data_IF_485793632443
#
_entry.id   IF_485793632443
#
_cell.length_a   1.000
_cell.length_b   1.000
_cell.length_c   1.000
_cell.angle_alpha   90.00
_cell.angle_beta   90.00
_cell.angle_gamma   90.00
#
_symmetry.space_group_name_H-M   'P 1'
#
loop_
_entity.id
_entity.type
_entity.pdbx_description
1 polymer ?
2 branched ?
3 non-polymer ?
4 non-polymer ?
5 water ?
#
# COMPACT_ATOMS: atom_id res chain seq x y z
N UNK A 28 5.39 15.87 13.88
CA UNK A 28 5.99 14.55 13.73
C UNK A 28 5.13 13.48 14.40
N UNK A 29 4.72 12.44 13.66
CA UNK A 29 3.94 11.34 14.24
C UNK A 29 2.69 11.87 14.94
N UNK A 30 2.01 12.83 14.31
CA UNK A 30 0.80 13.41 14.90
C UNK A 30 -0.48 12.76 14.40
N UNK A 31 -0.43 12.05 13.29
CA UNK A 31 -1.63 11.53 12.64
C UNK A 31 -2.08 10.26 13.32
N UNK A 32 -3.34 10.24 13.78
CA UNK A 32 -3.95 9.05 14.35
C UNK A 32 -4.63 8.22 13.27
N UNK A 33 -4.29 6.95 13.13
CA UNK A 33 -4.92 6.13 12.08
C UNK A 33 -6.37 5.82 12.39
N UNK A 34 -7.08 5.41 11.35
CA UNK A 34 -8.43 4.90 11.51
C UNK A 34 -8.39 3.46 12.01
N UNK A 35 -9.36 3.11 12.86
CA UNK A 35 -9.58 1.71 13.22
C UNK A 35 -10.15 0.94 12.03
N UNK A 36 -9.85 -0.39 11.99
CA UNK A 36 -10.37 -1.27 10.96
C UNK A 36 -11.79 -1.70 11.32
N UNK A 37 -12.79 -1.22 10.59
CA UNK A 37 -14.17 -1.59 10.93
C UNK A 37 -14.44 -3.06 10.65
N UNK A 38 -15.44 -3.60 11.35
CA UNK A 38 -15.79 -5.00 11.14
C UNK A 38 -16.45 -5.14 9.77
N UNK A 39 -16.01 -6.07 8.93
CA UNK A 39 -16.43 -6.05 7.51
C UNK A 39 -17.86 -6.53 7.34
N UNK A 40 -18.60 -5.85 6.46
CA UNK A 40 -20.01 -6.14 6.20
C UNK A 40 -20.26 -6.53 4.75
N UNK A 41 -19.80 -5.71 3.81
CA UNK A 41 -20.09 -6.00 2.40
C UNK A 41 -19.08 -6.97 1.79
N UNK A 42 -19.43 -7.49 0.62
CA UNK A 42 -18.56 -8.40 -0.13
C UNK A 42 -17.15 -7.83 -0.21
N UNK A 43 -17.04 -6.57 -0.65
CA UNK A 43 -15.72 -5.98 -0.88
C UNK A 43 -14.97 -5.70 0.43
N UNK A 44 -15.68 -5.33 1.49
CA UNK A 44 -15.02 -5.13 2.78
C UNK A 44 -14.44 -6.45 3.31
N UNK A 45 -15.24 -7.52 3.25
CA UNK A 45 -14.79 -8.83 3.71
C UNK A 45 -13.59 -9.33 2.92
N UNK A 46 -13.64 -9.18 1.59
CA UNK A 46 -12.51 -9.57 0.76
C UNK A 46 -11.29 -8.70 1.03
N UNK A 47 -11.51 -7.40 1.20
CA UNK A 47 -10.41 -6.51 1.54
C UNK A 47 -9.64 -6.96 2.76
N UNK A 48 -10.35 -7.37 3.81
CA UNK A 48 -9.68 -7.82 5.03
C UNK A 48 -9.04 -9.19 4.81
N UNK A 49 -9.74 -10.07 4.08
CA UNK A 49 -9.24 -11.42 3.86
C UNK A 49 -7.92 -11.44 3.11
N UNK A 50 -7.72 -10.53 2.17
CA UNK A 50 -6.54 -10.55 1.29
C UNK A 50 -5.53 -9.47 1.65
N UNK A 51 -5.59 -8.93 2.87
CA UNK A 51 -4.57 -7.99 3.34
C UNK A 51 -3.17 -8.60 3.21
N UNK A 52 -2.23 -7.89 2.62
CA UNK A 52 -0.86 -8.41 2.49
C UNK A 52 -0.10 -8.41 3.81
N UNK A 53 0.97 -9.21 3.86
CA UNK A 53 1.97 -9.11 4.91
C UNK A 53 3.11 -8.23 4.40
N UNK A 54 3.52 -7.25 5.19
CA UNK A 54 4.53 -6.30 4.75
C UNK A 54 5.76 -6.45 5.62
N UNK A 55 6.88 -6.79 5.00
CA UNK A 55 8.17 -6.88 5.66
C UNK A 55 9.02 -5.68 5.23
N UNK A 56 9.49 -4.88 6.20
CA UNK A 56 10.26 -3.68 5.89
C UNK A 56 11.75 -3.98 6.10
N UNK A 57 12.57 -3.55 5.14
CA UNK A 57 14.02 -3.80 5.11
C UNK A 57 14.74 -2.46 4.95
N UNK A 58 15.30 -1.94 6.03
CA UNK A 58 16.18 -0.76 6.13
C UNK A 58 15.49 0.60 5.95
N UNK A 59 14.17 0.65 5.77
CA UNK A 59 13.47 1.90 5.57
C UNK A 59 12.52 2.24 6.70
N UNK A 60 11.65 3.21 6.42
CA UNK A 60 10.62 3.56 7.40
C UNK A 60 9.61 2.43 7.56
N UNK A 61 9.00 2.39 8.75
CA UNK A 61 7.75 1.69 8.90
C UNK A 61 6.65 2.50 8.21
N UNK A 62 5.55 1.87 7.83
CA UNK A 62 4.43 2.65 7.29
C UNK A 62 3.75 3.47 8.40
N UNK A 63 3.25 4.65 8.02
CA UNK A 63 2.59 5.58 8.93
C UNK A 63 1.22 5.92 8.36
N UNK A 64 0.33 6.43 9.21
CA UNK A 64 -0.93 6.97 8.69
C UNK A 64 -0.67 8.28 7.95
N UNK A 65 -1.22 8.41 6.74
CA UNK A 65 -1.02 9.61 5.95
C UNK A 65 -2.01 10.74 6.26
N UNK A 66 -3.20 10.41 6.79
CA UNK A 66 -4.28 11.39 6.95
C UNK A 66 -5.15 10.96 8.14
N UNK A 67 -5.76 11.95 8.81
CA UNK A 67 -6.66 11.62 9.91
C UNK A 67 -8.10 11.99 9.54
N UNK A 68 -9.02 11.71 10.48
CA UNK A 68 -10.44 11.92 10.25
C UNK A 68 -10.80 13.40 10.03
N UNK A 69 -9.98 14.30 10.52
CA UNK A 69 -10.21 15.74 10.37
C UNK A 69 -9.58 16.30 9.10
N UNK A 70 -8.92 15.46 8.31
CA UNK A 70 -8.32 15.86 7.05
C UNK A 70 -6.91 16.44 7.12
N UNK A 71 -6.28 16.45 8.28
CA UNK A 71 -4.86 16.83 8.34
C UNK A 71 -4.01 15.70 7.77
N UNK A 72 -2.93 16.07 7.06
CA UNK A 72 -2.03 15.09 6.48
C UNK A 72 -0.63 15.14 7.10
N UNK A 73 0.08 14.02 6.98
CA UNK A 73 1.44 13.94 7.45
C UNK A 73 2.34 14.95 6.75
N UNK A 74 3.20 15.59 7.54
CA UNK A 74 4.23 16.46 6.99
C UNK A 74 5.44 15.73 6.49
N UNK A 75 5.51 14.41 6.69
CA UNK A 75 6.66 13.63 6.28
C UNK A 75 7.88 14.03 7.10
N UNK A 76 9.03 13.53 6.66
CA UNK A 76 10.31 13.83 7.27
C UNK A 76 11.30 14.24 6.19
N UNK A 77 12.15 15.22 6.48
CA UNK A 77 13.23 15.55 5.56
C UNK A 77 14.18 14.38 5.40
N UNK A 78 14.91 14.36 4.29
CA UNK A 78 15.92 13.33 4.08
C UNK A 78 17.12 13.59 4.97
N UNK A 79 17.74 12.51 5.44
CA UNK A 79 18.89 12.65 6.34
C UNK A 79 19.86 11.50 6.09
N UNK A 80 20.88 11.41 6.93
CA UNK A 80 21.92 10.41 6.78
C UNK A 80 21.52 9.01 7.21
N UNK A 81 20.39 8.84 7.88
CA UNK A 81 19.97 7.50 8.29
C UNK A 81 18.60 7.18 7.70
N UNK A 82 18.47 6.04 7.00
CA UNK A 82 17.18 5.73 6.37
C UNK A 82 16.02 5.51 7.34
N UNK A 83 16.28 5.17 8.60
CA UNK A 83 15.19 4.82 9.51
C UNK A 83 14.93 5.85 10.61
N UNK A 84 15.87 6.78 10.86
CA UNK A 84 15.73 7.74 11.96
C UNK A 84 14.41 8.51 11.89
N UNK A 85 13.69 8.53 13.01
CA UNK A 85 12.42 9.22 13.12
C UNK A 85 11.21 8.45 12.62
N UNK A 86 11.40 7.32 11.95
CA UNK A 86 10.27 6.65 11.30
C UNK A 86 10.30 5.15 11.56
N UNK A 87 10.71 4.73 12.76
CA UNK A 87 10.71 3.31 13.11
C UNK A 87 9.33 2.78 13.47
N UNK A 88 8.33 3.65 13.61
CA UNK A 88 6.99 3.20 13.94
C UNK A 88 6.23 4.23 14.76
N UNK A 89 4.97 4.48 14.39
CA UNK A 89 4.20 5.50 15.08
C UNK A 89 3.83 5.06 16.49
N UNK A 90 3.72 6.04 17.39
CA UNK A 90 3.19 5.71 18.71
C UNK A 90 1.73 5.32 18.63
N UNK A 91 1.06 5.62 17.51
CA UNK A 91 -0.36 5.32 17.30
C UNK A 91 -0.60 4.05 16.50
N UNK A 92 0.44 3.31 16.15
CA UNK A 92 0.27 2.19 15.27
C UNK A 92 0.23 2.66 13.82
N UNK A 93 0.03 1.70 12.93
CA UNK A 93 0.24 1.92 11.51
C UNK A 93 -1.10 1.94 10.76
N UNK A 94 -1.03 1.93 9.43
CA UNK A 94 -2.20 1.92 8.56
C UNK A 94 -1.85 1.29 7.22
N UNK A 95 -2.83 0.62 6.63
CA UNK A 95 -2.78 0.24 5.23
C UNK A 95 -4.09 0.66 4.59
N UNK A 96 -4.01 1.19 3.39
CA UNK A 96 -5.17 1.69 2.68
C UNK A 96 -5.61 0.71 1.60
N UNK A 97 -6.92 0.57 1.42
CA UNK A 97 -7.44 -0.38 0.45
C UNK A 97 -8.49 0.22 -0.45
N UNK A 98 -8.52 -0.26 -1.69
CA UNK A 98 -9.55 0.18 -2.62
C UNK A 98 -9.70 -0.88 -3.70
N UNK A 99 -10.94 -1.18 -4.10
CA UNK A 99 -11.14 -2.34 -4.97
C UNK A 99 -12.15 -2.02 -6.07
N UNK A 100 -12.12 -2.85 -7.11
CA UNK A 100 -13.00 -2.71 -8.26
C UNK A 100 -12.91 -3.97 -9.13
N UNK A 101 -14.02 -4.27 -9.81
CA UNK A 101 -13.94 -5.16 -10.94
C UNK A 101 -13.15 -4.48 -12.05
N UNK A 102 -12.33 -5.25 -12.75
CA UNK A 102 -11.60 -4.74 -13.90
C UNK A 102 -11.34 -5.90 -14.84
N UNK A 103 -11.90 -5.85 -16.06
CA UNK A 103 -11.68 -6.89 -17.06
C UNK A 103 -12.12 -8.25 -16.52
N UNK A 104 -13.27 -8.26 -15.85
CA UNK A 104 -13.91 -9.46 -15.30
C UNK A 104 -13.05 -10.15 -14.24
N UNK A 105 -12.10 -9.43 -13.67
CA UNK A 105 -11.32 -9.92 -12.53
C UNK A 105 -11.47 -8.88 -11.42
N UNK A 106 -11.40 -9.34 -10.17
CA UNK A 106 -11.56 -8.46 -9.02
C UNK A 106 -10.20 -7.97 -8.57
N UNK A 107 -9.99 -6.65 -8.57
CA UNK A 107 -8.71 -6.04 -8.25
C UNK A 107 -8.80 -5.31 -6.92
N UNK A 108 -7.87 -5.59 -6.01
CA UNK A 108 -7.79 -4.91 -4.72
C UNK A 108 -6.42 -4.25 -4.60
N UNK A 109 -6.39 -2.92 -4.46
CA UNK A 109 -5.13 -2.23 -4.19
C UNK A 109 -4.93 -2.03 -2.69
N UNK A 110 -3.74 -2.35 -2.21
CA UNK A 110 -3.30 -2.02 -0.86
C UNK A 110 -2.12 -1.05 -0.94
N UNK A 111 -2.22 0.08 -0.25
CA UNK A 111 -1.24 1.13 -0.34
C UNK A 111 -0.72 1.49 1.04
N UNK A 112 0.56 1.85 1.09
CA UNK A 112 1.22 2.27 2.32
C UNK A 112 1.89 3.61 2.12
N UNK A 113 1.87 4.43 3.17
CA UNK A 113 2.52 5.73 3.20
C UNK A 113 3.71 5.64 4.13
N UNK A 114 4.85 6.23 3.73
CA UNK A 114 6.04 6.31 4.56
C UNK A 114 6.49 7.77 4.62
N UNK A 115 6.95 8.23 5.79
CA UNK A 115 7.24 9.68 5.93
C UNK A 115 8.44 10.15 5.12
N UNK A 116 9.35 9.26 4.75
CA UNK A 116 10.48 9.62 3.92
C UNK A 116 10.98 8.36 3.21
N UNK A 117 11.71 8.56 2.11
CA UNK A 117 12.46 7.50 1.42
C UNK A 117 13.87 8.04 1.24
N UNK A 118 14.81 7.57 2.06
CA UNK A 118 16.13 8.20 2.16
C UNK A 118 17.22 7.14 2.30
N UNK A 119 17.52 6.42 1.22
CA UNK A 119 18.55 5.38 1.30
C UNK A 119 19.95 5.97 1.45
N UNK A 120 20.87 5.15 1.95
CA UNK A 120 22.27 5.53 1.94
C UNK A 120 22.77 5.69 0.50
N UNK A 121 23.65 6.66 0.29
CA UNK A 121 24.32 6.99 -0.98
C UNK A 121 23.42 7.77 -1.94
N UNK A 122 22.12 7.86 -1.68
CA UNK A 122 21.15 8.43 -2.61
C UNK A 122 20.52 9.70 -2.03
N UNK A 123 20.02 10.55 -2.93
CA UNK A 123 19.44 11.81 -2.50
C UNK A 123 18.11 11.60 -1.78
N UNK A 124 17.25 10.71 -2.29
CA UNK A 124 15.98 10.42 -1.66
C UNK A 124 15.03 11.61 -1.57
N UNK A 125 13.87 11.44 -0.94
CA UNK A 125 12.92 12.55 -0.84
C UNK A 125 12.00 12.35 0.36
N UNK A 126 11.40 13.46 0.76
CA UNK A 126 10.29 13.45 1.71
C UNK A 126 9.10 12.73 1.10
N UNK A 127 8.37 12.00 1.94
CA UNK A 127 7.18 11.24 1.56
C UNK A 127 7.48 10.05 0.66
N UNK A 128 6.65 9.02 0.75
CA UNK A 128 6.73 7.87 -0.15
C UNK A 128 5.41 7.14 -0.09
N UNK A 129 4.87 6.76 -1.26
CA UNK A 129 3.68 5.91 -1.40
C UNK A 129 4.04 4.66 -2.19
N UNK A 130 3.67 3.51 -1.65
CA UNK A 130 3.88 2.22 -2.33
C UNK A 130 2.56 1.49 -2.36
N UNK A 131 2.42 0.55 -3.29
CA UNK A 131 1.17 -0.22 -3.31
C UNK A 131 1.36 -1.56 -4.02
N UNK A 132 0.52 -2.51 -3.62
CA UNK A 132 0.40 -3.77 -4.36
C UNK A 132 -1.05 -3.89 -4.80
N UNK A 133 -1.24 -4.50 -5.98
CA UNK A 133 -2.57 -4.83 -6.47
C UNK A 133 -2.67 -6.35 -6.53
N UNK A 134 -3.64 -6.91 -5.81
CA UNK A 134 -3.91 -8.34 -5.78
C UNK A 134 -5.13 -8.59 -6.65
N UNK A 135 -5.05 -9.58 -7.54
CA UNK A 135 -6.14 -9.91 -8.45
C UNK A 135 -6.69 -11.28 -8.07
N UNK A 136 -8.00 -11.37 -7.83
CA UNK A 136 -8.66 -12.61 -7.47
C UNK A 136 -9.84 -12.86 -8.40
N UNK A 137 -10.31 -14.11 -8.45
CA UNK A 137 -11.34 -14.47 -9.41
C UNK A 137 -12.67 -13.79 -9.08
N UNK A 138 -13.07 -13.80 -7.81
CA UNK A 138 -14.42 -13.35 -7.44
C UNK A 138 -14.49 -13.17 -5.93
N UNK A 139 -14.80 -11.96 -5.43
CA UNK A 139 -14.79 -11.76 -3.98
C UNK A 139 -15.91 -12.47 -3.25
N UNK A 140 -16.96 -12.89 -3.95
CA UNK A 140 -18.13 -13.49 -3.33
C UNK A 140 -18.07 -15.02 -3.28
N UNK A 141 -16.88 -15.62 -3.38
CA UNK A 141 -16.73 -17.05 -3.18
C UNK A 141 -16.31 -17.32 -1.75
N UNK A 142 -16.53 -18.57 -1.32
CA UNK A 142 -16.10 -18.95 0.03
C UNK A 142 -14.58 -18.89 0.13
N UNK A 143 -13.89 -19.36 -0.91
CA UNK A 143 -12.43 -19.33 -0.97
C UNK A 143 -12.05 -18.82 -2.36
N UNK A 144 -11.96 -17.50 -2.55
CA UNK A 144 -11.52 -16.98 -3.85
C UNK A 144 -10.06 -17.30 -4.11
N UNK A 145 -9.70 -17.34 -5.40
CA UNK A 145 -8.37 -17.74 -5.84
C UNK A 145 -7.57 -16.50 -6.22
N UNK A 146 -6.37 -16.35 -5.65
CA UNK A 146 -5.48 -15.30 -6.11
C UNK A 146 -4.95 -15.66 -7.49
N UNK A 147 -5.14 -14.77 -8.45
CA UNK A 147 -4.74 -15.02 -9.82
C UNK A 147 -3.45 -14.31 -10.21
N UNK A 148 -3.11 -13.23 -9.51
CA UNK A 148 -1.96 -12.44 -9.89
C UNK A 148 -1.74 -11.38 -8.85
N UNK A 149 -0.58 -10.73 -8.96
CA UNK A 149 -0.23 -9.68 -7.99
C UNK A 149 0.86 -8.82 -8.60
N UNK A 150 0.77 -7.51 -8.36
CA UNK A 150 1.69 -6.54 -8.94
C UNK A 150 2.13 -5.57 -7.85
N UNK A 151 3.45 -5.36 -7.75
CA UNK A 151 4.04 -4.58 -6.67
C UNK A 151 4.65 -3.29 -7.24
N UNK A 152 4.45 -2.18 -6.54
CA UNK A 152 4.87 -0.89 -7.07
C UNK A 152 6.39 -0.81 -7.15
N UNK A 153 6.87 -0.21 -8.23
CA UNK A 153 8.30 -0.14 -8.50
C UNK A 153 8.54 1.18 -9.24
N UNK A 154 8.83 2.23 -8.49
CA UNK A 154 9.20 3.54 -9.03
C UNK A 154 8.22 4.01 -10.11
N UNK A 155 6.94 4.11 -9.73
CA UNK A 155 5.85 4.60 -10.59
C UNK A 155 5.30 3.52 -11.52
N UNK A 156 6.04 2.43 -11.74
CA UNK A 156 5.56 1.28 -12.47
C UNK A 156 5.24 0.12 -11.55
N UNK A 157 5.22 -1.08 -12.13
CA UNK A 157 4.88 -2.31 -11.42
C UNK A 157 5.79 -3.46 -11.81
N UNK A 158 6.06 -4.35 -10.86
CA UNK A 158 6.56 -5.70 -11.15
C UNK A 158 5.36 -6.62 -11.14
N UNK A 159 5.09 -7.29 -12.27
CA UNK A 159 3.84 -8.00 -12.47
C UNK A 159 4.04 -9.51 -12.37
N UNK A 160 3.12 -10.19 -11.68
CA UNK A 160 3.19 -11.63 -11.49
C UNK A 160 1.85 -12.27 -11.87
N UNK A 161 1.87 -13.21 -12.81
CA UNK A 161 0.66 -13.95 -13.19
C UNK A 161 1.04 -15.38 -13.52
N UNK A 162 0.82 -16.32 -12.61
CA UNK A 162 0.20 -16.15 -11.30
C UNK A 162 1.10 -15.53 -10.24
N UNK A 163 0.49 -15.15 -9.15
CA UNK A 163 1.24 -14.78 -7.97
C UNK A 163 1.92 -16.06 -7.44
N UNK A 164 3.25 -16.09 -7.30
CA UNK A 164 3.91 -17.36 -6.97
C UNK A 164 3.51 -17.86 -5.59
N UNK A 165 3.26 -19.17 -5.52
CA UNK A 165 2.71 -19.80 -4.32
C UNK A 165 3.60 -19.55 -3.10
N UNK A 166 4.92 -19.58 -3.28
CA UNK A 166 5.83 -19.42 -2.16
C UNK A 166 5.72 -18.05 -1.50
N UNK A 167 5.09 -17.08 -2.16
CA UNK A 167 4.90 -15.75 -1.59
C UNK A 167 3.47 -15.52 -1.13
N UNK A 168 2.66 -16.58 -1.07
CA UNK A 168 1.29 -16.49 -0.56
C UNK A 168 1.23 -17.26 0.75
N UNK A 169 0.82 -16.56 1.80
CA UNK A 169 0.67 -17.13 3.13
C UNK A 169 -0.83 -17.18 3.42
N UNK A 170 -1.44 -18.33 3.15
CA UNK A 170 -2.88 -18.45 3.25
C UNK A 170 -3.56 -17.72 2.10
N UNK A 171 -4.18 -16.59 2.40
CA UNK A 171 -4.62 -15.68 1.35
C UNK A 171 -3.91 -14.33 1.43
N UNK A 172 -2.75 -14.27 2.09
CA UNK A 172 -1.99 -13.03 2.20
C UNK A 172 -0.72 -13.12 1.36
N UNK A 173 -0.63 -12.27 0.32
CA UNK A 173 0.63 -12.12 -0.41
C UNK A 173 1.67 -11.48 0.50
N UNK A 174 2.89 -11.98 0.45
CA UNK A 174 3.98 -11.50 1.29
C UNK A 174 4.85 -10.55 0.48
N UNK A 175 4.99 -9.34 1.01
CA UNK A 175 5.58 -8.22 0.29
C UNK A 175 6.77 -7.72 1.10
N UNK A 176 7.79 -7.25 0.40
CA UNK A 176 8.99 -6.67 1.03
C UNK A 176 9.18 -5.25 0.52
N UNK A 177 9.44 -4.32 1.44
CA UNK A 177 9.81 -2.94 1.12
C UNK A 177 11.32 -2.80 1.33
N UNK A 178 12.05 -2.57 0.24
CA UNK A 178 13.50 -2.45 0.36
C UNK A 178 14.05 -1.65 -0.81
N UNK A 179 15.31 -1.29 -0.71
CA UNK A 179 15.97 -0.52 -1.75
C UNK A 179 17.18 -1.30 -2.25
N UNK A 180 17.50 -1.11 -3.53
CA UNK A 180 18.74 -1.59 -4.11
C UNK A 180 19.39 -0.43 -4.84
N UNK A 181 20.62 -0.10 -4.45
CA UNK A 181 21.38 0.91 -5.17
C UNK A 181 21.33 0.58 -6.66
N UNK A 182 21.18 1.56 -7.54
CA UNK A 182 21.18 3.00 -7.31
C UNK A 182 19.79 3.67 -7.29
N UNK A 183 18.73 2.92 -6.97
CA UNK A 183 17.36 3.44 -6.94
C UNK A 183 16.84 3.49 -5.50
N UNK A 184 15.74 4.24 -5.30
CA UNK A 184 15.12 4.39 -3.99
C UNK A 184 14.40 3.10 -3.59
N UNK A 185 13.56 3.19 -2.56
CA UNK A 185 12.78 2.04 -2.11
C UNK A 185 11.67 1.67 -3.09
N UNK A 186 11.30 0.39 -3.06
CA UNK A 186 10.22 -0.16 -3.87
C UNK A 186 9.76 -1.45 -3.23
N UNK A 187 8.67 -1.98 -3.77
CA UNK A 187 8.08 -3.22 -3.32
C UNK A 187 8.34 -4.36 -4.29
N UNK A 188 8.31 -5.56 -3.75
CA UNK A 188 8.47 -6.79 -4.54
C UNK A 188 7.94 -7.91 -3.67
N UNK A 189 7.60 -9.06 -4.27
CA UNK A 189 7.18 -10.21 -3.42
C UNK A 189 8.39 -10.80 -2.68
N UNK A 190 8.13 -11.66 -1.69
CA UNK A 190 9.19 -12.24 -0.88
C UNK A 190 8.68 -13.55 -0.26
N UNK A 191 9.61 -14.35 0.26
CA UNK A 191 9.24 -15.52 1.04
C UNK A 191 9.33 -15.28 2.56
N UNK A 192 9.68 -14.07 2.99
CA UNK A 192 9.81 -13.75 4.40
C UNK A 192 8.52 -13.11 4.90
N UNK A 193 7.93 -13.67 5.95
CA UNK A 193 6.65 -13.19 6.47
C UNK A 193 6.85 -11.89 7.26
N UNK A 194 6.05 -10.89 6.94
CA UNK A 194 6.14 -9.63 7.64
C UNK A 194 4.99 -9.48 8.62
N UNK A 195 4.29 -8.35 8.55
CA UNK A 195 3.29 -7.99 9.55
C UNK A 195 2.10 -7.34 8.85
N UNK A 196 0.95 -7.40 9.52
CA UNK A 196 -0.30 -6.76 9.10
C UNK A 196 -0.40 -5.37 9.71
N UNK A 197 -1.09 -4.48 9.00
CA UNK A 197 -1.45 -3.16 9.49
C UNK A 197 -2.97 -3.02 9.47
N UNK A 198 -3.50 -2.15 10.34
CA UNK A 198 -4.93 -1.90 10.34
C UNK A 198 -5.36 -1.34 8.98
N UNK A 199 -6.34 -2.00 8.36
CA UNK A 199 -6.77 -1.65 7.02
C UNK A 199 -7.96 -0.69 7.08
N UNK A 200 -7.92 0.36 6.26
CA UNK A 200 -9.10 1.19 6.06
C UNK A 200 -9.36 1.26 4.57
N UNK A 201 -10.59 0.97 4.16
CA UNK A 201 -10.92 1.04 2.75
C UNK A 201 -11.34 2.45 2.38
N UNK A 202 -11.16 2.79 1.10
CA UNK A 202 -11.42 4.14 0.62
C UNK A 202 -12.80 4.64 1.06
N UNK A 203 -13.83 3.83 0.81
CA UNK A 203 -15.19 4.28 1.10
C UNK A 203 -15.47 4.42 2.58
N UNK A 204 -14.63 3.83 3.44
CA UNK A 204 -14.84 3.90 4.88
C UNK A 204 -14.20 5.13 5.51
N UNK A 205 -13.39 5.85 4.77
CA UNK A 205 -12.81 7.07 5.33
C UNK A 205 -13.82 8.20 5.18
N UNK A 206 -13.85 9.15 6.12
CA UNK A 206 -14.74 10.31 5.97
C UNK A 206 -14.35 11.16 4.77
N UNK A 207 -15.34 11.91 4.28
CA UNK A 207 -15.15 12.77 3.12
C UNK A 207 -14.00 13.76 3.30
N UNK A 208 -13.79 14.25 4.52
CA UNK A 208 -12.68 15.16 4.80
C UNK A 208 -11.35 14.49 4.50
N UNK A 209 -11.21 13.22 4.84
CA UNK A 209 -9.96 12.51 4.58
C UNK A 209 -9.80 12.21 3.10
N UNK A 210 -10.87 11.79 2.43
CA UNK A 210 -10.79 11.55 0.99
C UNK A 210 -10.47 12.84 0.24
N UNK A 211 -11.12 13.94 0.61
CA UNK A 211 -10.80 15.24 0.02
C UNK A 211 -9.30 15.52 0.14
N UNK A 212 -8.74 15.35 1.34
CA UNK A 212 -7.33 15.60 1.56
C UNK A 212 -6.45 14.68 0.70
N UNK A 213 -6.77 13.39 0.64
CA UNK A 213 -5.99 12.46 -0.18
C UNK A 213 -6.13 12.76 -1.67
N UNK A 214 -7.24 13.37 -2.08
CA UNK A 214 -7.43 13.77 -3.48
C UNK A 214 -6.62 15.01 -3.82
N UNK A 215 -6.39 15.89 -2.85
CA UNK A 215 -5.89 17.24 -3.12
C UNK A 215 -4.48 17.49 -2.63
N UNK A 216 -3.96 16.67 -1.73
CA UNK A 216 -2.70 16.99 -1.07
C UNK A 216 -1.53 16.66 -2.00
N UNK A 217 -0.58 17.58 -2.06
CA UNK A 217 0.65 17.40 -2.82
C UNK A 217 1.66 16.72 -1.91
N UNK A 218 2.03 15.49 -2.24
CA UNK A 218 3.07 14.78 -1.53
C UNK A 218 4.40 14.84 -2.27
N UNK A 219 4.59 15.84 -3.13
CA UNK A 219 5.85 16.02 -3.83
C UNK A 219 6.15 14.93 -4.81
N UNK A 220 7.27 14.23 -4.61
CA UNK A 220 7.65 13.15 -5.52
C UNK A 220 6.80 11.90 -5.32
N UNK A 221 6.01 11.82 -4.26
CA UNK A 221 5.17 10.66 -4.00
C UNK A 221 3.74 10.95 -4.44
N UNK A 222 3.12 9.98 -5.10
CA UNK A 222 1.78 10.12 -5.67
C UNK A 222 0.84 9.19 -4.93
N UNK A 223 -0.24 9.73 -4.39
CA UNK A 223 -1.21 8.91 -3.67
C UNK A 223 -1.89 7.96 -4.64
N UNK A 224 -1.72 6.63 -4.52
CA UNK A 224 -2.10 5.74 -5.63
C UNK A 224 -3.56 5.35 -5.63
N UNK A 225 -4.29 5.45 -4.53
CA UNK A 225 -5.68 5.00 -4.54
C UNK A 225 -6.67 6.15 -4.51
N UNK A 226 -6.24 7.38 -4.75
CA UNK A 226 -7.18 8.49 -4.73
C UNK A 226 -7.96 8.54 -6.04
N UNK A 227 -8.89 9.48 -6.14
CA UNK A 227 -9.79 9.45 -7.30
C UNK A 227 -9.06 9.77 -8.59
N UNK A 228 -8.01 10.59 -8.53
CA UNK A 228 -7.25 10.94 -9.73
C UNK A 228 -6.50 9.75 -10.31
N UNK A 229 -5.95 8.88 -9.47
CA UNK A 229 -4.96 7.91 -9.95
C UNK A 229 -5.41 6.46 -9.91
N UNK A 230 -6.45 6.11 -9.16
CA UNK A 230 -6.71 4.70 -8.85
C UNK A 230 -6.92 3.86 -10.10
N UNK A 231 -7.80 4.29 -11.01
CA UNK A 231 -8.11 3.45 -12.17
C UNK A 231 -6.91 3.37 -13.13
N UNK A 232 -6.19 4.47 -13.33
CA UNK A 232 -4.97 4.42 -14.14
C UNK A 232 -3.97 3.45 -13.53
N UNK A 233 -3.91 3.40 -12.20
CA UNK A 233 -2.96 2.49 -11.56
C UNK A 233 -3.38 1.04 -11.75
N UNK A 234 -4.66 0.75 -11.55
CA UNK A 234 -5.16 -0.62 -11.74
C UNK A 234 -4.85 -1.09 -13.15
N UNK A 235 -5.03 -0.21 -14.13
CA UNK A 235 -4.75 -0.58 -15.52
C UNK A 235 -3.25 -0.82 -15.72
N UNK A 236 -2.42 0.02 -15.11
CA UNK A 236 -0.97 -0.14 -15.19
C UNK A 236 -0.51 -1.42 -14.51
N UNK A 237 -1.25 -1.89 -13.52
CA UNK A 237 -0.89 -3.07 -12.73
C UNK A 237 -1.31 -4.39 -13.37
N UNK A 238 -2.27 -4.37 -14.32
CA UNK A 238 -2.77 -5.56 -15.00
C UNK A 238 -1.64 -6.50 -15.41
N UNK A 239 -1.53 -7.69 -14.83
CA UNK A 239 -0.35 -8.53 -15.04
C UNK A 239 -0.53 -9.66 -16.05
N UNK A 240 -1.75 -9.86 -16.52
CA UNK A 240 -2.07 -11.04 -17.31
C UNK A 240 -1.66 -10.88 -18.76
N UNK A 241 -1.36 -12.00 -19.39
CA UNK A 241 -0.82 -12.03 -20.75
C UNK A 241 -1.98 -12.07 -21.73
N UNK A 242 -2.68 -10.94 -21.82
CA UNK A 242 -3.87 -10.82 -22.66
C UNK A 242 -3.51 -10.23 -24.02
X LIG B 1 11.51 -9.28 -7.65
X LIG B 1 12.93 -9.10 -8.15
X LIG B 1 13.36 -10.35 -8.97
X LIG B 1 13.15 -11.64 -8.19
X LIG B 1 11.70 -11.67 -7.74
X LIG B 1 11.32 -12.84 -6.85
X LIG B 1 13.62 -6.81 -8.57
X LIG B 1 13.61 -5.66 -9.48
X LIG B 1 13.01 -7.92 -8.99
X LIG B 1 14.73 -10.18 -9.31
X LIG B 1 13.43 -12.78 -9.02
X LIG B 1 11.40 -10.52 -6.95
X LIG B 1 12.28 -13.14 -5.86
X LIG B 1 14.18 -6.75 -7.46
X LIG B 2 14.46 -13.66 -8.55
X LIG B 2 14.30 -14.96 -9.31
X LIG B 2 15.32 -15.98 -8.82
X LIG B 2 16.73 -15.41 -8.89
X LIG B 2 16.83 -13.97 -8.35
X LIG B 2 18.12 -13.29 -8.75
X LIG B 2 12.05 -15.33 -10.19
X LIG B 2 10.70 -15.96 -9.95
X LIG B 2 12.95 -15.50 -9.22
X LIG B 2 15.23 -17.15 -9.63
X LIG B 2 17.58 -16.17 -8.03
X LIG B 2 15.74 -13.13 -8.79
X LIG B 2 18.94 -13.05 -7.63
X LIG B 2 12.30 -14.69 -11.20
X LIG B 3 18.23 -17.46 -8.26
X LIG B 3 18.36 -18.00 -9.76
X LIG B 3 19.60 -18.90 -9.93
X LIG B 3 20.85 -18.27 -9.26
X LIG B 3 20.59 -18.15 -7.77
X LIG B 3 21.76 -17.53 -7.00
X LIG B 3 18.48 -16.98 -10.73
X LIG B 3 19.84 -19.16 -11.29
X LIG B 3 21.99 -19.07 -9.48
X LIG B 3 19.50 -17.24 -7.58
X LIG B 3 22.85 -18.43 -6.98
X LIG C 1 -11.91 13.83 -3.86
X LIG C 1 -12.75 14.23 -5.06
X LIG C 1 -13.68 15.38 -4.67
X LIG C 1 -14.45 15.07 -3.39
X LIG C 1 -13.54 14.51 -2.31
X LIG C 1 -14.29 13.97 -1.12
X LIG C 1 -11.99 14.05 -7.40
X LIG C 1 -11.05 14.59 -8.43
X LIG C 1 -11.92 14.62 -6.18
X LIG C 1 -14.58 15.58 -5.75
X LIG C 1 -14.96 16.29 -2.86
X LIG C 1 -12.75 13.43 -2.81
X LIG C 1 -15.14 12.90 -1.51
X LIG C 1 -12.78 13.15 -7.63
X LIG C 2 -16.39 16.29 -2.66
X LIG C 2 -16.73 17.57 -1.91
X LIG C 2 -18.18 17.93 -2.14
X LIG C 2 -18.35 18.38 -3.58
X LIG C 2 -17.77 17.35 -4.55
X LIG C 2 -16.73 17.91 -5.48
X LIG C 2 -15.34 17.91 0.07
X LIG C 2 -15.19 17.70 1.54
X LIG C 2 -16.44 17.43 -0.49
X LIG C 2 -18.55 19.00 -1.27
X LIG C 2 -19.74 18.53 -3.85
X LIG C 2 -17.21 16.18 -3.91
X LIG C 2 -17.30 18.21 -6.75
X LIG C 2 -14.48 18.50 -0.59
X LIG C 3 -20.01 19.79 -4.48
X LIG C 3 -21.38 19.64 -5.20
X LIG C 3 -21.82 20.98 -5.81
X LIG C 3 -21.68 22.14 -4.81
X LIG C 3 -20.28 22.15 -4.13
X LIG C 3 -20.15 23.18 -3.03
X LIG C 3 -22.37 19.25 -4.27
X LIG C 3 -23.15 20.94 -6.32
X LIG C 3 -21.89 23.37 -5.49
X LIG C 3 -20.04 20.87 -3.54
X LIG C 3 -20.95 22.75 -1.92
X LIG D 1 2.62 -16.88 7.67
X LIG D 1 4.00 -17.50 7.95
X LIG D 1 4.27 -17.62 9.45
X LIG D 1 4.03 -16.29 10.16
X LIG D 1 2.63 -15.76 9.84
X LIG D 1 2.38 -14.38 10.40
X LIG D 1 4.61 -18.98 6.07
X LIG D 1 4.65 -20.40 5.59
X LIG D 1 4.13 -18.80 7.31
X LIG D 1 5.61 -18.05 9.66
X LIG D 1 4.16 -16.43 11.57
X LIG D 1 2.48 -15.65 8.42
X LIG D 1 1.22 -13.79 9.84
X LIG D 1 4.98 -18.04 5.37
X LIG E 1 -13.92 0.64 -2.26
X LIG E 1 -12.95 -0.37 -2.81
X LIG E 1 -13.88 1.89 -3.12
X LIG E 1 -15.28 -0.02 -2.30
X LIG E 1 -13.60 1.06 -0.85
X LIG F 1 10.85 6.81 -6.57
X LIG F 1 12.10 7.22 -7.30
X LIG F 1 10.86 7.41 -5.18
X LIG F 1 10.82 5.30 -6.45
X LIG F 1 9.63 7.29 -7.32
#
# INVERSE_FOLDING_TARGET
RNDYVQEEKQQQLQEPLDGQWKPTTTGHDAIVPFSEPKPVTISEKAGVKFKPLLDVNTGCAPYAAVNAEGETSGGLQTSGDPESGCRGSKYGSQVYGRSTWYNDVWAIMYAWYFPKDSPMLLMGHRHDWENVVVFINDPDEVEPTILGCSTSWHSGYIKYAPCPTDSINGSSVMIKYEHSFPLNHALNITKDAGAYQDLIMWHQMPDLARRALNDTDFGKAITPMNDLNFMEKIEAAWPFKTKKDGA
NAG C1 C2 C3 C4 C5 C6 C7 C8 N2 O3 O4 O5 O6 O7
NAG C1 C2 C3 C4 C5 C6 C7 C8 N2 O3 O4 O5 O6 O7
BMA C1 C2 C3 C4 C5 C6 O2 O3 O4 O5 O6
NAG C1 C2 C3 C4 C5 C6 C7 C8 N2 O3 O4 O5 O6 O7
NAG C1 C2 C3 C4 C5 C6 C7 C8 N2 O3 O4 O5 O6 O7
BMA C1 C2 C3 C4 C5 C6 O2 O3 O4 O5 O6
NAG C1 C2 C3 C4 C5 C6 C7 C8 N2 O3 O4 O5 O6 O7
PO4 P O1 O2 O3 O4
PO4 P O1 O2 O3 O4
#
